data_IF_443524177820
#
_entry.id   IF_443524177820
#
_cell.length_a   1.000
_cell.length_b   1.000
_cell.length_c   1.000
_cell.angle_alpha   90.00
_cell.angle_beta   90.00
_cell.angle_gamma   90.00
#
_symmetry.space_group_name_H-M   'P 1'
#
loop_
_entity.id
_entity.type
_entity.pdbx_description
1 polymer ?
#
# COMPACT_ATOMS: atom_id res chain seq x y z
N UNK A 1 -22.77 34.74 -23.33
CA UNK A 1 -23.21 34.21 -22.06
C UNK A 1 -23.14 33.04 -22.20
N UNK A 2 -22.32 32.36 -21.36
CA UNK A 2 -22.04 30.51 -21.23
C UNK A 2 -22.86 30.19 -19.97
N UNK A 3 -23.84 29.32 -19.87
CA UNK A 3 -24.56 28.72 -18.57
C UNK A 3 -23.79 27.78 -18.48
N UNK A 4 -22.82 28.36 -16.74
CA UNK A 4 -22.33 27.09 -16.12
C UNK A 4 -23.27 25.69 -15.75
N UNK A 5 -23.34 25.18 -16.57
CA UNK A 5 -24.11 23.83 -15.85
C UNK A 5 -23.49 23.59 -14.29
N UNK A 6 -24.19 23.87 -13.28
CA UNK A 6 -23.79 23.07 -11.78
C UNK A 6 -23.88 21.93 -11.83
N UNK A 7 -22.77 21.30 -11.87
CA UNK A 7 -23.32 19.75 -11.64
C UNK A 7 -23.81 19.38 -10.57
N UNK A 8 -24.84 19.01 -10.79
CA UNK A 8 -25.59 18.74 -9.44
C UNK A 8 -24.67 17.73 -8.53
N UNK A 9 -24.23 17.60 -7.66
CA UNK A 9 -23.26 17.32 -6.61
C UNK A 9 -24.46 16.43 -6.45
N UNK A 10 -24.44 14.98 -6.63
CA UNK A 10 -25.00 13.28 -6.03
C UNK A 10 -24.56 13.21 -4.78
N UNK A 11 -24.98 13.62 -4.13
CA UNK A 11 -24.53 13.29 -2.47
C UNK A 11 -25.39 12.26 -2.03
N UNK A 12 -24.49 10.88 -1.56
CA UNK A 12 -25.17 9.83 -1.03
C UNK A 12 -25.81 10.46 0.81
N UNK A 13 -27.04 10.41 0.83
CA UNK A 13 -27.66 10.33 2.18
C UNK A 13 -28.16 9.09 2.82
N UNK A 14 -27.65 8.76 4.49
CA UNK A 14 -28.10 7.69 4.94
C UNK A 14 -29.09 8.38 5.85
N UNK A 15 -30.59 7.77 5.93
CA UNK A 15 -31.61 8.53 6.21
C UNK A 15 -32.02 9.95 6.36
N UNK A 16 -31.40 10.57 5.04
CA UNK A 16 -31.96 11.68 5.20
C UNK A 16 -30.70 12.65 5.53
N UNK A 17 -29.35 11.66 6.26
CA UNK A 17 -28.67 12.81 6.78
C UNK A 17 -27.52 12.55 5.92
N UNK A 18 -26.70 13.70 5.50
CA UNK A 18 -25.72 13.87 4.65
C UNK A 18 -24.08 13.21 5.78
N UNK A 19 -23.84 12.26 4.80
CA UNK A 19 -22.27 11.42 5.31
C UNK A 19 -21.19 12.88 5.86
N UNK A 20 -20.53 12.96 7.07
CA UNK A 20 -19.57 13.30 7.17
C UNK A 20 -18.16 12.90 6.61
N UNK A 21 -17.70 13.87 5.43
CA UNK A 21 -16.45 13.32 4.75
C UNK A 21 -15.33 13.37 5.46
N UNK A 22 -14.93 14.27 6.27
CA UNK A 22 -13.40 14.76 6.27
C UNK A 22 -13.27 14.16 8.07
N UNK A 23 -13.04 12.79 7.82
CA UNK A 23 -13.33 11.63 9.02
C UNK A 23 -11.25 11.94 9.02
N UNK A 24 -11.45 12.06 10.30
CA UNK A 24 -9.93 12.03 10.53
C UNK A 24 -9.19 11.82 11.84
N UNK A 25 -7.88 11.09 12.17
CA UNK A 25 -7.91 10.90 13.44
C UNK A 25 -6.80 10.90 13.85
N UNK A 26 -6.10 11.42 14.97
CA UNK A 26 -4.82 12.09 15.68
C UNK A 26 -3.94 10.79 15.99
N UNK A 27 -2.61 10.11 15.37
CA UNK A 27 -2.28 8.62 16.08
C UNK A 27 -0.81 9.67 16.43
N UNK A 28 -0.18 8.59 17.73
CA UNK A 28 0.88 9.00 18.43
C UNK A 28 2.01 7.70 17.68
N UNK A 29 2.99 8.42 17.17
CA UNK A 29 4.32 7.41 16.51
C UNK A 29 5.50 7.68 17.54
N UNK A 30 5.47 6.97 18.36
CA UNK A 30 6.69 6.93 19.42
C UNK A 30 8.13 6.79 18.64
N UNK A 31 8.75 7.44 19.63
CA UNK A 31 10.59 7.76 19.91
C UNK A 31 11.51 6.74 20.14
N UNK A 32 12.15 6.17 19.75
CA UNK A 32 13.20 5.18 20.90
C UNK A 32 13.88 6.61 21.98
N UNK A 33 13.53 7.77 21.78
CA UNK A 33 13.80 8.90 23.04
C UNK A 33 12.98 9.11 24.21
N UNK A 34 12.12 8.24 23.55
CA UNK A 34 10.56 8.62 24.46
C UNK A 34 9.58 10.30 24.41
N UNK A 35 10.26 10.80 23.33
CA UNK A 35 9.13 11.85 22.03
C UNK A 35 8.34 11.14 21.54
N UNK A 36 7.76 11.89 21.01
CA UNK A 36 6.61 10.99 19.77
C UNK A 36 5.80 12.34 19.05
N UNK A 37 5.72 11.55 18.01
CA UNK A 37 5.53 12.56 17.01
C UNK A 37 3.88 12.30 16.65
N UNK A 38 3.52 13.56 16.57
CA UNK A 38 1.91 13.58 16.72
C UNK A 38 1.30 13.55 15.32
N UNK A 39 0.27 12.78 14.51
CA UNK A 39 0.15 12.79 13.28
C UNK A 39 -1.12 13.04 12.80
N UNK A 40 -1.97 13.31 12.13
CA UNK A 40 -3.26 13.19 11.47
C UNK A 40 -3.32 12.46 10.37
N UNK A 41 -4.21 11.66 10.57
CA UNK A 41 -4.17 10.45 9.23
C UNK A 41 -5.82 10.80 8.80
N UNK A 42 -6.01 10.41 7.72
CA UNK A 42 -8.00 10.51 7.29
C UNK A 42 -7.50 8.73 6.76
N UNK A 43 -8.86 8.39 6.20
CA UNK A 43 -8.87 6.86 5.65
C UNK A 43 -8.46 7.30 4.09
N UNK A 44 -8.22 6.01 3.72
CA UNK A 44 -8.37 5.55 2.38
C UNK A 44 -9.25 6.03 1.01
N UNK A 45 -9.28 6.83 0.48
CA UNK A 45 -10.37 7.15 -0.74
C UNK A 45 -10.77 5.93 -1.41
N UNK A 46 -12.37 5.63 -1.88
CA UNK A 46 -12.56 4.54 -2.23
C UNK A 46 -11.46 4.81 -3.41
N UNK A 47 -11.34 3.34 -3.62
CA UNK A 47 -10.84 3.29 -5.39
C UNK A 47 -9.20 3.77 -5.44
N UNK A 48 -8.68 4.19 -4.29
CA UNK A 48 -7.61 4.22 -4.21
C UNK A 48 -6.43 3.19 -4.50
N UNK A 49 -6.43 2.23 -4.69
CA UNK A 49 -5.89 1.00 -5.27
C UNK A 49 -6.13 0.92 -6.86
N UNK A 50 -6.91 1.03 -6.82
CA UNK A 50 -7.50 1.43 -8.70
C UNK A 50 -6.25 2.63 -9.09
N UNK A 51 -6.85 3.72 -8.08
CA UNK A 51 -5.84 4.43 -9.29
C UNK A 51 -4.60 4.42 -8.40
N UNK A 52 -3.66 4.32 -8.06
CA UNK A 52 -2.35 3.41 -7.57
C UNK A 52 -1.66 2.74 -8.79
N UNK A 53 -3.28 1.72 -9.32
CA UNK A 53 -2.84 0.74 -10.56
C UNK A 53 -2.90 1.40 -11.48
N UNK A 54 -3.70 2.42 -11.98
CA UNK A 54 -3.86 3.37 -13.11
C UNK A 54 -2.60 3.76 -13.43
N UNK A 55 -1.89 4.44 -12.39
CA UNK A 55 -0.77 5.42 -12.13
C UNK A 55 0.39 4.47 -12.62
N UNK A 56 0.49 3.62 -12.82
CA UNK A 56 1.70 2.83 -13.66
C UNK A 56 2.26 1.66 -12.05
N UNK A 57 1.41 2.00 -10.97
CA UNK A 57 2.43 0.70 -9.98
C UNK A 57 1.56 0.05 -10.16
N UNK A 58 2.20 -1.34 -10.63
CA UNK A 58 2.01 -2.75 -10.93
C UNK A 58 2.60 -3.27 -10.28
N UNK A 59 2.10 -4.50 -9.32
CA UNK A 59 2.70 -5.39 -8.97
C UNK A 59 3.61 -6.10 -10.28
N UNK A 60 4.74 -6.64 -10.06
CA UNK A 60 5.82 -7.83 -10.88
C UNK A 60 4.91 -8.90 -10.46
N UNK A 61 5.18 -9.89 -11.84
CA UNK A 61 5.20 -11.14 -12.04
C UNK A 61 6.23 -12.23 -12.04
N UNK A 62 6.09 -13.19 -11.52
CA UNK A 62 6.95 -14.17 -11.38
C UNK A 62 7.65 -14.86 -12.49
N UNK A 63 9.10 -15.09 -13.20
CA UNK A 63 9.38 -15.54 -13.91
C UNK A 63 8.56 -16.90 -14.69
N UNK A 64 8.83 -17.20 -14.93
CA UNK A 64 8.61 -18.85 -15.79
C UNK A 64 9.64 -20.00 -16.30
N UNK A 65 9.58 -20.81 -15.33
CA UNK A 65 10.50 -22.21 -15.71
C UNK A 65 10.27 -23.09 -16.19
N UNK A 66 10.83 -24.07 -16.64
CA UNK A 66 10.36 -25.34 -17.11
C UNK A 66 10.44 -26.20 -16.21
N UNK A 67 9.13 -26.76 -15.83
CA UNK A 67 9.62 -28.09 -14.35
C UNK A 67 10.12 -29.31 -15.40
N UNK A 68 10.89 -29.68 -14.14
CA UNK A 68 12.23 -30.80 -14.62
C UNK A 68 11.42 -32.03 -13.41
N UNK A 69 12.17 -32.85 -14.12
CA UNK A 69 11.73 -34.25 -13.36
C UNK A 69 13.07 -34.49 -12.55
N UNK A 70 13.13 -35.44 -11.50
CA UNK A 70 14.65 -35.75 -10.77
C UNK A 70 15.63 -36.04 -11.53
N UNK A 71 15.59 -36.40 -12.97
CA UNK A 71 16.68 -36.86 -13.56
C UNK A 71 17.07 -35.66 -14.59
N UNK A 72 16.50 -34.29 -14.76
CA UNK A 72 16.48 -32.96 -14.64
C UNK A 72 15.91 -32.81 -16.46
N UNK A 73 14.92 -33.72 -16.68
CA UNK A 73 14.46 -33.66 -17.97
C UNK A 73 13.02 -32.55 -18.18
N UNK A 74 12.57 -32.23 -18.70
CA UNK A 74 11.62 -31.01 -19.03
C UNK A 74 10.49 -31.82 -19.02
N UNK A 75 9.44 -31.79 -17.66
CA UNK A 75 7.86 -32.46 -17.78
C UNK A 75 7.07 -31.91 -18.97
N UNK A 76 6.16 -32.99 -19.65
CA UNK A 76 5.26 -32.32 -20.74
C UNK A 76 4.17 -33.02 -20.47
N UNK A 77 3.08 -32.17 -20.66
CA UNK A 77 1.59 -32.12 -20.62
C UNK A 77 1.46 -33.62 -21.60
N UNK A 78 -0.13 -33.57 -21.88
CA UNK A 78 -0.67 -34.81 -22.59
C UNK A 78 -0.52 -34.27 -24.28
N UNK A 79 -0.12 -32.61 -24.15
CA UNK A 79 -0.09 -32.43 -25.98
C UNK A 79 1.49 -32.38 -26.06
N UNK A 80 2.45 -32.97 -25.54
CA UNK A 80 3.66 -33.16 -25.58
C UNK A 80 4.53 -31.70 -25.37
N UNK A 81 4.39 -30.68 -24.87
CA UNK A 81 4.50 -28.70 -24.70
C UNK A 81 5.01 -29.13 -22.71
N UNK A 82 5.96 -28.26 -22.76
CA UNK A 82 7.15 -28.52 -21.42
C UNK A 82 5.86 -27.36 -20.76
N UNK A 83 5.81 -28.03 -19.34
CA UNK A 83 5.01 -27.65 -18.72
C UNK A 83 6.04 -26.57 -17.75
N UNK A 84 5.10 -24.87 -17.32
CA UNK A 84 6.09 -23.66 -17.20
C UNK A 84 5.46 -24.02 -15.53
N UNK A 85 6.19 -23.31 -14.69
CA UNK A 85 5.76 -23.26 -13.36
C UNK A 85 6.52 -21.66 -13.14
N UNK A 86 5.65 -21.12 -12.16
CA UNK A 86 6.01 -19.78 -11.30
C UNK A 86 7.42 -20.04 -10.75
N UNK A 87 8.58 -19.34 -10.81
CA UNK A 87 9.47 -18.83 -10.05
C UNK A 87 9.39 -17.78 -9.14
N UNK A 88 8.72 -18.16 -7.95
CA UNK A 88 8.47 -17.02 -6.94
C UNK A 88 9.91 -17.01 -5.88
N UNK A 89 10.72 -17.66 -6.51
CA UNK A 89 11.95 -17.75 -5.15
C UNK A 89 13.04 -16.92 -6.12
N UNK A 90 12.90 -16.54 -7.14
CA UNK A 90 13.91 -16.11 -8.48
C UNK A 90 14.22 -14.39 -7.68
N UNK A 91 15.47 -14.07 -7.64
CA UNK A 91 16.03 -13.28 -6.72
C UNK A 91 15.54 -12.22 -7.29
N UNK A 92 15.68 -11.86 -8.49
CA UNK A 92 14.92 -10.32 -8.61
C UNK A 92 13.36 -10.24 -8.82
N UNK A 93 12.83 -10.81 -9.03
CA UNK A 93 11.42 -10.81 -8.55
C UNK A 93 11.30 -10.68 -7.42
N UNK A 94 11.63 -11.69 -6.54
CA UNK A 94 11.67 -10.57 -4.52
C UNK A 94 12.12 -9.32 -4.94
N UNK A 95 13.26 -9.00 -5.14
CA UNK A 95 13.57 -7.36 -4.77
C UNK A 95 12.71 -6.44 -5.57
N UNK A 96 12.14 -7.03 -7.18
CA UNK A 96 10.58 -6.08 -7.56
C UNK A 96 9.53 -6.22 -6.76
N UNK A 97 9.30 -7.24 -6.14
CA UNK A 97 8.23 -7.35 -5.68
C UNK A 97 8.48 -6.53 -4.10
N UNK A 98 9.55 -6.15 -3.00
CA UNK A 98 9.88 -5.89 -2.13
C UNK A 98 9.60 -4.23 -2.37
N UNK A 99 10.38 -3.53 -3.57
CA UNK A 99 10.18 -2.36 -4.16
C UNK A 99 8.63 -1.99 -4.71
N UNK A 100 7.70 -2.81 -5.02
CA UNK A 100 6.23 -2.51 -5.00
C UNK A 100 5.42 -2.36 -3.88
N UNK A 101 5.82 -2.95 -3.05
CA UNK A 101 5.32 -3.33 -1.64
C UNK A 101 5.81 -1.61 -0.90
N UNK A 102 7.02 -1.61 -1.10
CA UNK A 102 7.27 -0.64 -0.56
C UNK A 102 6.56 0.72 -0.83
N UNK A 103 6.54 1.09 -2.23
CA UNK A 103 5.87 2.18 -2.76
C UNK A 103 4.81 2.39 -2.81
N UNK A 104 3.64 1.47 -2.34
CA UNK A 104 2.49 1.06 -2.49
C UNK A 104 2.22 1.89 -0.82
N UNK A 105 3.37 1.17 0.30
CA UNK A 105 3.21 1.58 1.45
C UNK A 105 3.55 3.36 1.42
N UNK A 106 4.38 4.18 0.71
CA UNK A 106 4.97 4.88 0.89
C UNK A 106 3.34 5.87 0.18
N UNK A 107 2.78 5.24 -0.60
CA UNK A 107 1.78 5.86 -1.33
C UNK A 107 0.54 6.28 -0.37
N UNK A 108 0.46 4.89 0.54
CA UNK A 108 -0.91 5.45 1.27
C UNK A 108 -0.27 6.14 2.48
N UNK A 109 0.60 6.44 3.02
CA UNK A 109 0.73 7.37 3.98
C UNK A 109 1.13 8.23 3.63
N UNK A 110 1.35 8.61 2.64
CA UNK A 110 1.55 10.60 1.96
C UNK A 110 0.16 10.38 1.50
N UNK A 111 -0.84 9.67 1.26
CA UNK A 111 -2.62 9.76 0.88
C UNK A 111 -3.00 10.22 2.32
N UNK A 112 -2.64 9.74 3.18
CA UNK A 112 -3.00 9.59 4.70
C UNK A 112 -2.88 10.79 5.31
N UNK A 113 -2.38 11.06 4.98
CA UNK A 113 -1.51 12.78 5.78
C UNK A 113 -1.82 14.02 4.70
N UNK A 114 -2.19 13.45 3.86
CA UNK A 114 -2.91 15.22 3.11
C UNK A 114 -3.59 15.95 3.60
N UNK A 115 -4.24 15.46 5.05
CA UNK A 115 -4.92 16.38 5.79
C UNK A 115 -4.37 16.85 7.27
N UNK A 116 -2.92 16.77 7.57
CA UNK A 116 -2.28 16.99 8.54
C UNK A 116 -1.66 18.26 8.15
N UNK A 117 -1.84 19.21 8.74
CA UNK A 117 -1.35 20.50 8.80
C UNK A 117 0.02 21.00 9.28
N UNK A 118 0.75 19.86 10.04
CA UNK A 118 2.22 19.99 10.43
C UNK A 118 3.23 18.57 9.24
N UNK A 119 2.22 18.68 8.36
CA UNK A 119 3.11 17.54 7.47
C UNK A 119 3.25 18.41 6.22
N UNK A 120 4.23 18.73 5.44
CA UNK A 120 4.23 19.11 4.37
C UNK A 120 5.42 18.25 3.43
N UNK A 121 5.66 17.68 2.38
CA UNK A 121 6.20 16.89 1.54
C UNK A 121 7.20 18.20 0.41
N UNK A 122 8.00 17.92 0.29
CA UNK A 122 9.31 18.47 -0.45
C UNK A 122 8.82 17.81 -2.22
N UNK A 123 8.65 16.65 -1.92
CA UNK A 123 8.40 15.78 -3.13
C UNK A 123 6.75 16.42 -3.76
N UNK A 124 7.21 16.56 -5.12
CA UNK A 124 6.12 17.24 -6.01
C UNK A 124 5.37 15.81 -6.97
N UNK A 125 4.12 15.55 -7.01
CA UNK A 125 3.33 14.34 -7.12
C UNK A 125 3.22 15.29 -9.17
N UNK A 126 3.72 13.72 -9.65
CA UNK A 126 3.76 14.11 -11.14
C UNK A 126 2.80 14.17 -11.98
N UNK A 127 2.75 14.91 -13.08
CA UNK A 127 1.66 15.49 -13.88
C UNK A 127 1.52 14.41 -14.33
N UNK A 128 2.36 13.42 -15.29
CA UNK A 128 2.08 12.25 -16.16
C UNK A 128 2.21 10.60 -15.02
N UNK A 129 1.87 9.97 -15.89
CA UNK A 129 1.56 8.68 -15.56
C UNK A 129 2.43 7.49 -15.29
N UNK A 130 3.29 8.25 -16.05
CA UNK A 130 4.68 7.08 -15.97
C UNK A 130 5.94 7.12 -14.85
N UNK A 131 5.62 8.76 -14.01
CA UNK A 131 6.69 8.93 -13.42
C UNK A 131 6.10 8.58 -11.65
N UNK A 132 4.54 7.65 -11.29
CA UNK A 132 4.40 7.24 -10.26
C UNK A 132 5.61 6.58 -9.47
N UNK A 133 6.16 5.71 -10.08
CA UNK A 133 7.30 4.79 -8.95
C UNK A 133 8.41 6.09 -8.82
N UNK A 134 9.04 6.85 -9.71
CA UNK A 134 10.05 7.76 -9.13
C UNK A 134 9.62 8.56 -8.27
N UNK A 135 8.47 8.75 -8.25
CA UNK A 135 7.72 10.06 -7.11
C UNK A 135 7.27 9.24 -5.55
N UNK A 136 7.29 7.59 -5.63
CA UNK A 136 6.74 7.19 -4.61
C UNK A 136 8.23 6.58 -3.65
N UNK A 137 9.24 6.74 -4.62
CA UNK A 137 11.22 6.55 -4.65
C UNK A 137 11.23 7.86 -3.58
N UNK A 138 11.20 8.61 -4.24
CA UNK A 138 11.31 10.41 -3.83
C UNK A 138 10.69 10.67 -2.46
N UNK A 139 9.61 10.06 -2.41
CA UNK A 139 8.81 10.23 -0.83
C UNK A 139 9.29 9.20 -0.25
N UNK A 140 9.50 7.95 -0.20
CA UNK A 140 10.80 6.96 0.41
C UNK A 140 11.66 8.13 1.28
N UNK A 141 12.54 8.54 -0.18
CA UNK A 141 13.91 8.74 0.49
C UNK A 141 13.39 9.79 1.69
N UNK A 142 12.71 10.63 1.06
CA UNK A 142 12.08 12.30 1.99
C UNK A 142 11.79 11.21 3.37
N UNK A 143 10.90 10.42 3.35
CA UNK A 143 10.20 9.75 5.25
C UNK A 143 11.96 9.29 5.56
N UNK A 144 12.78 8.53 5.20
CA UNK A 144 13.97 8.37 5.85
C UNK A 144 14.74 9.47 6.14
N UNK A 145 14.97 10.22 5.39
CA UNK A 145 15.74 11.64 5.72
C UNK A 145 15.09 12.68 6.80
N UNK A 146 13.57 12.69 6.97
CA UNK A 146 13.40 12.63 8.03
C UNK A 146 13.33 11.67 9.55
N UNK A 147 13.75 10.84 9.60
CA UNK A 147 14.18 10.27 10.46
C UNK A 147 12.96 8.97 10.66
N UNK A 148 12.18 8.85 9.64
CA UNK A 148 11.17 7.45 9.60
C UNK A 148 11.79 6.00 9.59
N UNK A 149 11.45 4.98 10.45
CA UNK A 149 11.51 4.26 10.33
C UNK A 149 11.42 3.27 9.16
N UNK A 150 11.32 1.83 9.06
CA UNK A 150 10.34 0.98 8.24
C UNK A 150 9.29 0.47 9.28
N UNK A 151 9.50 0.66 10.42
CA UNK A 151 8.59 0.39 11.90
C UNK A 151 7.68 1.29 11.64
N UNK A 152 7.95 2.41 11.86
CA UNK A 152 6.94 4.02 11.80
C UNK A 152 6.01 3.44 10.08
N UNK A 153 6.44 2.96 9.32
CA UNK A 153 6.04 3.20 7.75
C UNK A 153 4.90 2.09 7.93
N UNK A 154 5.04 0.44 8.43
CA UNK A 154 4.08 -0.20 8.91
C UNK A 154 3.26 0.24 9.75
N UNK A 155 3.51 0.81 10.84
CA UNK A 155 2.63 0.84 11.92
C UNK A 155 1.24 2.17 11.60
N UNK A 156 1.66 3.35 10.65
CA UNK A 156 0.79 4.27 10.15
C UNK A 156 -0.17 3.42 8.46
N UNK A 157 0.77 2.23 8.18
CA UNK A 157 0.09 1.66 7.22
C UNK A 157 -1.57 1.04 7.71
N UNK A 158 -0.87 -0.08 9.34
CA UNK A 158 -1.82 -0.56 9.96
C UNK A 158 -3.17 0.30 10.56
N UNK A 159 -2.66 1.82 11.31
CA UNK A 159 -3.65 2.99 10.93
C UNK A 159 -4.67 2.95 9.91
N UNK A 160 -4.07 3.38 9.17
CA UNK A 160 -4.88 3.52 7.81
C UNK A 160 -6.03 2.33 7.51
N UNK A 161 -5.02 1.30 7.57
CA UNK A 161 -5.90 0.05 7.16
C UNK A 161 -7.10 0.04 8.48
N UNK A 162 -6.93 0.20 9.57
CA UNK A 162 -8.09 0.28 10.64
C UNK A 162 -9.19 1.11 10.29
N UNK A 163 -8.74 2.15 10.06
CA UNK A 163 -9.98 3.69 9.78
C UNK A 163 -10.25 3.56 8.70
N UNK A 164 -9.60 2.62 7.91
CA UNK A 164 -10.58 2.69 5.93
C UNK A 164 -11.75 1.19 6.21
N UNK A 165 -11.48 0.65 7.44
CA UNK A 165 -12.32 -0.61 7.77
C UNK A 165 -12.11 -1.69 6.65
N UNK A 166 -10.26 -1.76 6.53
CA UNK A 166 -10.04 -2.57 5.94
C UNK A 166 -9.18 -3.99 6.87
N UNK A 167 -9.46 -3.76 8.24
CA UNK A 167 -8.81 -4.39 8.59
C UNK A 167 -10.68 -4.92 9.69
N UNK A 168 -10.90 -5.82 9.10
CA UNK A 168 -12.18 -6.94 10.01
C UNK A 168 -11.78 -8.28 9.89
N UNK A 169 -11.77 -9.08 10.91
CA UNK A 169 -11.17 -10.42 11.49
C UNK A 169 -10.41 -11.03 10.86
N UNK A 170 -9.43 -10.74 9.84
CA UNK A 170 -8.35 -11.01 9.77
C UNK A 170 -7.00 -10.79 10.58
N UNK A 171 -6.83 -9.91 11.36
CA UNK A 171 -6.07 -9.66 11.96
C UNK A 171 -5.20 -10.50 13.41
N UNK A 172 -6.66 -11.44 13.43
CA UNK A 172 -6.61 -12.18 14.51
C UNK A 172 -6.18 -13.53 13.96
N UNK A 173 -5.94 -13.68 12.86
CA UNK A 173 -4.81 -14.93 12.44
C UNK A 173 -3.32 -14.82 12.47
N UNK A 174 -3.13 -13.50 12.32
CA UNK A 174 -1.67 -12.99 12.18
C UNK A 174 -1.15 -12.99 13.61
N UNK A 175 -1.68 -12.42 14.53
CA UNK A 175 -0.85 -12.65 15.71
C UNK A 175 -1.34 -13.99 16.41
N UNK A 176 -1.62 -15.39 15.66
CA UNK A 176 -1.50 -16.47 16.57
C UNK A 176 0.15 -16.95 16.42
N UNK A 177 1.18 -16.49 15.23
CA UNK A 177 2.15 -16.80 14.47
C UNK A 177 3.41 -16.61 15.76
N UNK A 178 2.65 -15.25 16.09
CA UNK A 178 4.15 -14.00 17.04
C UNK A 178 4.28 -14.70 18.17
N UNK A 179 2.85 -15.54 18.70
CA UNK A 179 3.04 -15.86 20.25
C UNK A 179 3.28 -17.24 20.10
N UNK A 180 4.30 -18.25 20.79
CA UNK A 180 4.04 -19.64 20.67
C UNK A 180 3.47 -19.97 21.54
N UNK A 181 2.35 -20.68 21.75
CA UNK A 181 1.88 -21.21 22.82
C UNK A 181 2.80 -22.29 23.42
N UNK A 182 3.32 -21.38 24.67
CA UNK A 182 4.35 -22.28 25.71
C UNK A 182 2.46 -23.39 26.19
N UNK A 183 2.28 -24.15 25.55
CA UNK A 183 1.40 -25.46 26.68
C UNK A 183 2.52 -26.19 27.36
N UNK A 184 1.57 -25.83 28.39
CA UNK A 184 1.77 -26.93 29.97
C UNK A 184 2.15 -28.56 29.59
#
# INVERSE_FOLDING_TARGET
MQKLLKAKSILMKINGQSLQRDYSRQVELPRPDGSSVILRLQPLPLGFHRQVKKQGILAPLPPARIARDSSGRPLRDERGVAIMLEDEHDRVFLEEWELYHQRLAVLIVAKALEVDPTVEFETVPPNQLDDWAEYADELYAELEASGFSAGDLIYLCEEVCRMSNLAGEHLSQATTDFIPQSNP
#
